data_IF_170757107555
#
_entry.id   IF_170757107555
#
_cell.length_a   1.000
_cell.length_b   1.000
_cell.length_c   1.000
_cell.angle_alpha   90.00
_cell.angle_beta   90.00
_cell.angle_gamma   90.00
#
_symmetry.space_group_name_H-M   'P 1'
#
loop_
_entity.id
_entity.type
_entity.pdbx_description
1 polymer ?
#
# COMPACT_ATOMS: atom_id res chain seq x y z
N UNK A 1 -31.78 -9.69 -44.25
CA UNK A 1 -31.67 -10.25 -42.82
C UNK A 1 -29.46 -9.99 -42.50
N UNK A 2 -29.14 -8.90 -42.21
CA UNK A 2 -27.73 -8.90 -41.82
C UNK A 2 -27.34 -8.36 -40.83
N UNK A 3 -26.90 -9.08 -39.92
CA UNK A 3 -26.90 -8.27 -38.62
C UNK A 3 -25.33 -7.59 -38.26
N UNK A 4 -25.41 -6.34 -38.36
CA UNK A 4 -24.00 -5.69 -38.00
C UNK A 4 -23.28 -6.00 -36.70
N UNK A 5 -22.27 -6.26 -36.68
CA UNK A 5 -21.17 -6.30 -36.01
C UNK A 5 -20.55 -4.76 -35.31
N UNK A 6 -21.30 -4.25 -34.51
CA UNK A 6 -20.52 -2.90 -34.25
C UNK A 6 -19.30 -3.36 -33.25
N UNK A 7 -18.17 -3.20 -33.80
CA UNK A 7 -16.47 -3.08 -33.13
C UNK A 7 -16.80 -1.81 -32.21
N UNK A 8 -16.85 -1.65 -31.22
CA UNK A 8 -16.11 -0.48 -30.33
C UNK A 8 -14.99 -0.21 -30.32
N UNK A 9 -14.77 0.08 -31.65
CA UNK A 9 -13.40 0.96 -31.20
C UNK A 9 -12.97 2.21 -30.21
N UNK A 10 -12.03 1.86 -29.30
CA UNK A 10 -11.75 2.12 -27.97
C UNK A 10 -11.39 3.84 -28.84
N UNK A 11 -11.75 5.14 -29.21
CA UNK A 11 -10.65 6.19 -29.68
C UNK A 11 -9.91 7.03 -28.61
N UNK A 12 -8.96 6.68 -28.41
CA UNK A 12 -7.64 7.35 -27.81
C UNK A 12 -7.68 8.67 -28.34
N UNK A 13 -8.18 10.21 -28.10
CA UNK A 13 -8.17 10.92 -28.01
C UNK A 13 -6.47 11.73 -28.07
N UNK A 14 -5.90 11.63 -29.04
CA UNK A 14 -4.70 12.59 -29.62
C UNK A 14 -4.71 13.48 -29.38
N UNK A 15 -4.68 14.74 -28.59
CA UNK A 15 -4.54 15.96 -28.92
C UNK A 15 -3.70 16.49 -29.37
N UNK A 16 -4.04 17.17 -30.71
CA UNK A 16 -3.09 17.87 -31.84
C UNK A 16 -1.67 18.85 -31.21
N UNK A 17 -0.62 17.68 -31.65
CA UNK A 17 0.75 18.32 -30.45
C UNK A 17 1.21 19.55 -31.86
N UNK A 18 0.52 20.91 -31.96
CA UNK A 18 1.28 22.17 -32.55
C UNK A 18 0.87 23.22 -31.59
N UNK A 19 1.42 23.34 -30.15
CA UNK A 19 1.48 24.31 -29.41
C UNK A 19 2.37 24.45 -28.22
N UNK A 20 3.04 23.03 -27.68
CA UNK A 20 3.52 22.80 -26.50
C UNK A 20 4.50 23.26 -26.34
N UNK A 21 4.43 24.73 -25.40
CA UNK A 21 5.90 25.02 -24.63
C UNK A 21 4.72 25.02 -23.16
N UNK A 22 3.57 25.43 -22.75
CA UNK A 22 3.15 25.32 -20.96
C UNK A 22 2.41 23.95 -20.68
N UNK A 23 2.86 22.94 -20.93
CA UNK A 23 1.96 22.17 -20.40
C UNK A 23 1.96 20.75 -19.24
N UNK A 24 2.84 20.93 -18.72
CA UNK A 24 3.22 19.88 -17.24
C UNK A 24 2.65 20.09 -16.33
N UNK A 25 2.36 21.38 -15.53
CA UNK A 25 1.39 22.05 -14.77
C UNK A 25 0.07 21.50 -14.93
N UNK A 26 0.03 22.32 -16.04
CA UNK A 26 -1.62 22.17 -16.65
C UNK A 26 -1.87 20.85 -16.85
N UNK A 27 -1.02 19.69 -17.48
CA UNK A 27 -1.67 18.56 -17.94
C UNK A 27 -1.80 17.66 -16.24
N UNK A 28 -1.02 18.09 -15.24
CA UNK A 28 -1.50 17.38 -14.21
C UNK A 28 -2.63 17.83 -13.32
N UNK A 29 -2.67 19.23 -13.33
CA UNK A 29 -3.66 19.62 -12.85
C UNK A 29 -5.40 19.06 -13.81
N UNK A 30 -4.99 19.40 -14.84
CA UNK A 30 -6.45 18.29 -15.50
C UNK A 30 -6.82 16.83 -14.98
N UNK A 31 -5.53 16.12 -15.26
CA UNK A 31 -5.69 14.90 -14.61
C UNK A 31 -5.90 14.57 -13.30
N UNK A 32 -6.24 15.64 -12.22
CA UNK A 32 -6.01 15.61 -10.77
C UNK A 32 -7.61 16.13 -11.10
N UNK A 33 -8.53 16.93 -11.95
CA UNK A 33 -9.70 16.90 -12.15
C UNK A 33 -10.38 16.10 -12.26
N UNK A 34 -9.46 15.19 -13.54
CA UNK A 34 -10.37 14.02 -13.99
C UNK A 34 -10.50 12.66 -12.62
N UNK A 35 -9.36 12.50 -11.81
CA UNK A 35 -9.57 11.89 -10.92
C UNK A 35 -10.68 12.15 -10.09
N UNK A 36 -11.04 13.79 -9.71
CA UNK A 36 -12.41 13.59 -8.27
C UNK A 36 -13.46 13.53 -9.55
N UNK A 37 -13.92 13.25 -11.01
CA UNK A 37 -14.95 12.90 -11.69
C UNK A 37 -15.57 11.67 -11.43
N UNK A 38 -16.74 11.39 -11.48
CA UNK A 38 -17.87 10.47 -10.78
C UNK A 38 -17.53 9.41 -12.04
N UNK A 39 -16.38 9.68 -13.01
CA UNK A 39 -16.07 8.11 -13.88
C UNK A 39 -15.24 7.07 -13.17
N UNK A 40 -14.02 8.14 -12.44
CA UNK A 40 -12.83 7.76 -11.92
C UNK A 40 -13.33 6.67 -10.63
N UNK A 41 -13.27 5.23 -10.12
CA UNK A 41 -13.30 4.48 -9.96
C UNK A 41 -13.00 4.47 -8.02
N UNK A 42 -13.82 4.47 -7.33
CA UNK A 42 -13.91 4.92 -5.65
C UNK A 42 -12.60 4.20 -5.34
N UNK A 43 -12.51 2.62 -5.41
CA UNK A 43 -11.51 2.09 -4.94
C UNK A 43 -10.33 1.54 -5.53
N UNK A 44 -9.91 2.28 -6.74
CA UNK A 44 -8.50 3.08 -7.63
C UNK A 44 -7.79 3.77 -7.15
N UNK A 45 -5.98 3.39 -6.96
CA UNK A 45 -5.46 4.66 -6.80
C UNK A 45 -5.51 5.24 -7.86
N UNK A 46 -5.05 6.59 -7.73
CA UNK A 46 -4.84 7.90 -9.25
C UNK A 46 -3.27 7.58 -8.70
N UNK A 47 -3.34 7.46 -10.65
CA UNK A 47 -1.87 7.13 -10.99
C UNK A 47 -1.72 7.84 -12.22
N UNK A 48 -0.95 8.99 -12.41
CA UNK A 48 0.11 9.91 -13.07
C UNK A 48 1.13 8.91 -14.18
N UNK A 49 1.15 8.66 -15.52
CA UNK A 49 2.32 8.28 -16.07
C UNK A 49 2.61 10.02 -16.96
N UNK A 50 4.06 10.11 -16.58
CA UNK A 50 4.44 11.03 -17.39
C UNK A 50 5.69 10.75 -18.44
N UNK A 51 5.67 10.73 -19.02
CA UNK A 51 6.55 10.39 -20.49
C UNK A 51 6.97 11.47 -21.15
N UNK A 52 8.56 11.80 -21.30
CA UNK A 52 9.03 12.35 -21.76
C UNK A 52 10.43 12.72 -22.50
N UNK A 53 11.25 13.17 -23.52
CA UNK A 53 12.55 13.14 -23.37
C UNK A 53 13.33 14.75 -23.31
N UNK A 54 12.74 15.75 -23.17
CA UNK A 54 13.14 16.93 -22.77
C UNK A 54 12.13 17.67 -21.76
N UNK A 55 12.13 18.66 -20.60
CA UNK A 55 12.07 20.01 -20.04
C UNK A 55 12.35 21.08 -20.53
N UNK A 56 11.61 22.04 -20.64
CA UNK A 56 11.40 23.49 -20.82
C UNK A 56 11.18 24.36 -19.31
N UNK A 57 11.77 24.41 -18.62
CA UNK A 57 11.29 25.15 -17.20
C UNK A 57 11.06 26.18 -18.17
N UNK A 58 9.71 26.49 -17.54
CA UNK A 58 8.98 27.96 -17.78
C UNK A 58 8.75 28.80 -16.51
N UNK A 59 8.49 30.31 -16.40
CA UNK A 59 8.72 31.19 -15.55
C UNK A 59 7.63 31.41 -14.41
N UNK A 60 6.62 30.65 -14.90
CA UNK A 60 5.33 31.14 -14.52
C UNK A 60 4.47 29.87 -13.74
N UNK A 61 5.01 28.54 -13.79
CA UNK A 61 4.25 27.38 -13.36
C UNK A 61 5.10 26.36 -13.06
N UNK A 62 5.48 26.50 -11.72
CA UNK A 62 6.29 24.81 -11.49
C UNK A 62 5.52 23.82 -11.14
N UNK A 63 5.71 22.67 -12.22
CA UNK A 63 4.90 21.49 -12.21
C UNK A 63 4.99 20.53 -10.74
N UNK A 64 6.36 20.96 -9.98
CA UNK A 64 6.83 20.17 -8.87
C UNK A 64 5.84 20.35 -7.80
N UNK A 65 5.18 21.85 -7.65
CA UNK A 65 4.03 21.50 -6.34
C UNK A 65 2.85 21.28 -6.88
N UNK A 66 2.34 20.90 -7.86
CA UNK A 66 1.71 20.68 -7.75
C UNK A 66 1.22 18.67 -8.09
N UNK A 67 2.80 18.40 -8.51
CA UNK A 67 2.89 16.91 -8.11
C UNK A 67 3.33 16.31 -6.91
N UNK A 68 3.92 17.46 -5.63
CA UNK A 68 3.92 17.47 -4.63
C UNK A 68 2.25 17.45 -3.79
N UNK A 69 1.62 18.43 -4.34
CA UNK A 69 0.11 17.90 -3.92
C UNK A 69 -0.68 16.49 -4.18
N UNK A 70 -0.28 16.39 -5.55
CA UNK A 70 -0.78 15.10 -5.55
C UNK A 70 -0.30 14.14 -4.98
N UNK A 71 0.90 14.01 -5.14
CA UNK A 71 1.55 12.88 -3.95
C UNK A 71 0.92 12.83 -2.37
N UNK A 72 0.83 13.77 -2.15
CA UNK A 72 0.25 14.25 -0.33
C UNK A 72 -1.21 13.99 -0.24
N UNK A 73 -2.22 13.67 -1.49
CA UNK A 73 -3.05 13.46 -1.55
C UNK A 73 -3.37 11.77 -2.21
N UNK A 74 -2.30 10.85 -2.04
CA UNK A 74 -2.40 9.59 -2.13
C UNK A 74 -2.07 8.73 -3.37
N UNK A 75 -1.78 10.19 -4.08
CA UNK A 75 -2.00 9.86 -5.64
C UNK A 75 -0.29 8.98 -6.26
N UNK A 76 0.14 8.53 -7.15
CA UNK A 76 1.22 7.84 -7.67
C UNK A 76 1.78 8.68 -9.24
N UNK A 77 3.04 9.29 -8.96
CA UNK A 77 3.11 9.96 -10.53
C UNK A 77 4.36 8.95 -10.79
N UNK A 78 4.38 7.89 -11.72
CA UNK A 78 5.21 7.22 -12.49
C UNK A 78 6.10 8.05 -13.57
N UNK A 79 7.53 8.59 -13.71
CA UNK A 79 8.29 9.27 -14.59
C UNK A 79 8.26 8.21 -15.64
N UNK A 80 8.86 8.89 -16.82
CA UNK A 80 9.47 7.90 -18.12
C UNK A 80 10.65 8.65 -18.55
N UNK A 81 11.75 8.65 -18.28
CA UNK A 81 12.56 9.06 -18.92
C UNK A 81 13.13 8.82 -20.66
N UNK A 82 12.49 9.77 -21.21
CA UNK A 82 13.36 9.13 -22.80
C UNK A 82 14.59 9.92 -22.49
N UNK A 83 16.06 8.85 -22.91
CA UNK A 83 17.07 9.61 -22.79
C UNK A 83 17.35 9.50 -24.73
N UNK A 84 18.09 9.88 -25.49
CA UNK A 84 18.27 10.09 -26.81
C UNK A 84 19.81 9.64 -26.57
N UNK A 85 20.95 9.19 -26.91
CA UNK A 85 22.09 9.23 -26.67
C UNK A 85 22.77 9.70 -25.69
N UNK A 86 23.89 10.72 -25.56
CA UNK A 86 24.42 11.24 -25.15
C UNK A 86 24.09 11.78 -23.23
N UNK A 87 22.09 12.04 -23.86
CA UNK A 87 22.01 13.22 -23.12
C UNK A 87 21.73 12.68 -21.45
N UNK A 88 21.96 13.76 -20.77
CA UNK A 88 22.09 13.61 -19.29
C UNK A 88 20.81 13.54 -18.56
N UNK A 89 20.54 12.83 -17.83
CA UNK A 89 19.35 12.83 -16.86
C UNK A 89 18.94 14.23 -16.65
N UNK A 90 17.34 14.74 -17.01
CA UNK A 90 16.99 15.79 -16.35
C UNK A 90 16.34 15.38 -14.75
N UNK A 91 16.82 17.24 -14.56
CA UNK A 91 16.52 16.71 -12.72
C UNK A 91 14.99 16.68 -12.60
N UNK A 92 13.66 17.25 -13.12
CA UNK A 92 12.42 17.52 -13.12
C UNK A 92 11.97 15.87 -12.62
N UNK A 93 12.39 15.01 -13.91
CA UNK A 93 11.54 14.14 -13.31
C UNK A 93 11.40 13.41 -12.13
N UNK A 94 12.61 13.32 -11.96
CA UNK A 94 13.13 12.77 -10.57
C UNK A 94 12.44 13.51 -9.50
N UNK A 95 12.11 14.86 -9.60
CA UNK A 95 11.63 15.62 -8.05
C UNK A 95 9.95 15.31 -8.39
N UNK A 96 9.43 14.70 -9.99
CA UNK A 96 7.78 15.12 -10.25
C UNK A 96 7.81 13.46 -9.42
N UNK A 97 8.46 12.51 -9.80
CA UNK A 97 8.21 11.29 -9.38
C UNK A 97 7.81 10.96 -8.08
N UNK A 98 6.90 10.14 -7.74
CA UNK A 98 6.83 9.38 -6.44
C UNK A 98 8.07 8.80 -5.94
N UNK A 99 8.48 8.36 -4.87
CA UNK A 99 9.79 7.83 -4.61
C UNK A 99 9.86 6.85 -5.40
N UNK A 100 10.97 6.34 -5.75
CA UNK A 100 11.13 5.10 -6.91
C UNK A 100 10.56 4.87 -7.64
N UNK A 101 9.52 5.49 -8.03
CA UNK A 101 8.50 5.77 -9.48
C UNK A 101 8.77 5.93 -10.99
N UNK A 102 10.22 6.10 -10.30
CA UNK A 102 11.40 7.18 -11.98
C UNK A 102 11.72 5.63 -12.87
N UNK A 103 11.18 5.94 -14.02
CA UNK A 103 11.87 4.62 -14.92
C UNK A 103 12.59 5.45 -16.48
N UNK A 104 13.71 4.74 -16.95
CA UNK A 104 14.57 5.38 -17.85
C UNK A 104 14.74 4.83 -18.98
N UNK A 105 14.12 5.49 -20.32
CA UNK A 105 14.32 4.22 -21.19
C UNK A 105 15.50 3.48 -21.48
N UNK A 106 16.68 3.80 -21.51
CA UNK A 106 17.80 3.75 -21.67
C UNK A 106 18.83 3.33 -20.29
N UNK A 107 19.36 2.71 -19.59
CA UNK A 107 20.16 2.31 -18.61
C UNK A 107 21.34 1.61 -19.11
N UNK A 108 22.42 1.47 -19.04
CA UNK A 108 23.52 0.74 -18.89
C UNK A 108 23.24 -0.10 -20.32
N UNK A 109 22.97 -0.04 -21.26
CA UNK A 109 22.68 -0.20 -22.66
C UNK A 109 21.46 -1.17 -22.60
N UNK A 110 20.66 -1.46 -21.66
CA UNK A 110 19.33 -1.88 -21.11
C UNK A 110 18.44 -1.04 -21.40
N UNK A 111 17.39 -1.68 -22.70
CA UNK A 111 16.13 -0.63 -23.26
C UNK A 111 15.05 -1.45 -21.85
N UNK A 112 14.18 -0.35 -21.33
CA UNK A 112 13.16 -0.29 -20.55
C UNK A 112 12.37 -1.63 -20.64
N UNK A 113 12.16 -2.67 -20.41
CA UNK A 113 10.90 -3.27 -20.00
C UNK A 113 9.56 -3.26 -20.43
N UNK A 114 8.34 -3.77 -20.66
CA UNK A 114 7.43 -3.15 -20.52
C UNK A 114 6.99 -3.61 -19.04
N UNK A 115 7.58 -4.60 -18.60
CA UNK A 115 7.26 -5.84 -17.27
C UNK A 115 7.68 -4.67 -16.37
N UNK A 116 8.59 -3.65 -16.48
CA UNK A 116 8.82 -2.59 -15.40
C UNK A 116 7.57 -1.66 -15.34
N UNK A 117 7.55 -1.12 -16.34
CA UNK A 117 6.08 -0.34 -16.25
C UNK A 117 5.01 -0.99 -15.31
N UNK A 118 4.76 -2.29 -15.73
CA UNK A 118 3.72 -3.14 -15.53
C UNK A 118 3.90 -3.69 -13.83
N UNK A 119 4.65 -3.93 -13.28
CA UNK A 119 5.37 -3.81 -11.66
C UNK A 119 5.03 -2.63 -11.58
N UNK A 120 5.22 -1.51 -11.72
CA UNK A 120 5.24 -0.01 -11.20
C UNK A 120 3.82 0.40 -10.78
N UNK A 121 2.88 0.06 -11.54
CA UNK A 121 1.82 -0.13 -11.85
C UNK A 121 0.75 -1.11 -10.40
N UNK A 122 1.31 -2.44 -10.62
CA UNK A 122 0.63 -3.37 -9.94
C UNK A 122 1.36 -2.63 -8.69
N UNK A 123 2.58 -2.12 -8.02
CA UNK A 123 3.14 -1.65 -6.82
C UNK A 123 2.20 -0.55 -6.25
N UNK A 124 1.87 0.66 -7.39
CA UNK A 124 0.76 1.85 -7.22
C UNK A 124 -0.24 1.38 -6.74
N UNK A 125 -0.77 0.51 -7.08
CA UNK A 125 -2.22 -0.63 -6.94
C UNK A 125 -2.48 -1.18 -5.53
N UNK A 126 -0.89 -1.19 -5.25
CA UNK A 126 -1.41 -2.09 -3.74
C UNK A 126 -1.30 -1.23 -2.55
N UNK A 127 -2.42 -1.30 -1.57
CA UNK A 127 -2.69 -0.36 -0.46
C UNK A 127 -3.45 -1.51 0.44
N UNK A 128 -3.43 -0.29 1.94
CA UNK A 128 -4.21 -0.97 2.87
C UNK A 128 -5.76 0.03 2.33
N UNK A 129 -6.58 -0.54 3.17
CA UNK A 129 -8.09 0.64 3.40
C UNK A 129 -7.30 1.27 4.58
N UNK A 130 -8.65 2.40 4.39
CA UNK A 130 -8.36 3.10 5.56
C UNK A 130 -8.56 2.56 6.87
N UNK A 131 -7.88 3.13 7.79
CA UNK A 131 -7.48 2.83 9.23
C UNK A 131 -6.79 1.78 9.37
N UNK A 132 -6.17 1.08 8.16
CA UNK A 132 -5.70 -0.26 7.83
C UNK A 132 -4.12 0.49 7.87
N UNK A 133 -2.68 0.05 8.83
CA UNK A 133 -1.49 0.45 8.79
C UNK A 133 -0.88 -0.59 8.01
N UNK A 134 -0.47 -0.03 7.12
CA UNK A 134 0.53 -0.80 6.16
C UNK A 134 2.01 -1.25 6.77
N UNK A 135 2.34 -2.31 6.47
CA UNK A 135 3.38 -2.82 6.65
C UNK A 135 4.26 -2.98 5.58
N UNK A 136 5.23 -2.19 4.95
CA UNK A 136 6.15 -2.04 4.01
C UNK A 136 7.15 -2.46 4.24
N UNK A 137 7.78 -3.60 3.48
CA UNK A 137 8.89 -4.19 3.40
C UNK A 137 9.68 -4.03 2.36
N UNK A 138 8.87 -3.11 1.18
CA UNK A 138 9.67 -2.89 -0.16
C UNK A 138 10.64 -1.62 0.14
N UNK A 139 10.69 -1.03 -1.11
CA UNK A 139 11.35 0.78 -1.10
C UNK A 139 10.17 1.36 -2.26
N UNK A 140 8.94 0.47 -2.66
CA UNK A 140 7.80 0.80 -3.18
C UNK A 140 6.48 1.50 -2.20
N UNK A 141 7.34 1.96 -0.52
CA UNK A 141 5.71 1.61 0.28
C UNK A 141 4.94 1.08 -0.03
N UNK A 142 4.95 -0.16 -0.76
CA UNK A 142 3.76 -1.23 -0.82
C UNK A 142 3.40 -1.82 0.33
N UNK A 143 2.46 -2.30 0.82
CA UNK A 143 2.38 -3.09 1.72
C UNK A 143 2.44 -4.67 2.01
N UNK A 144 3.20 -4.96 1.13
CA UNK A 144 3.49 -6.21 0.70
C UNK A 144 3.31 -7.15 1.83
N UNK A 145 4.04 -6.97 3.11
CA UNK A 145 4.22 -7.17 4.71
C UNK A 145 2.41 -7.29 5.04
N UNK A 146 1.49 -6.66 4.39
CA UNK A 146 -0.03 -6.64 5.04
C UNK A 146 0.08 -5.54 5.30
N UNK A 147 -1.29 -5.64 5.83
CA UNK A 147 -2.22 -4.67 6.50
C UNK A 147 -3.33 -4.78 7.47
N UNK A 148 -2.82 -4.22 8.66
CA UNK A 148 -2.64 -4.38 10.14
C UNK A 148 -3.75 -3.57 10.55
N UNK A 149 -4.58 -3.61 11.72
CA UNK A 149 -5.82 -2.70 12.18
C UNK A 149 -5.67 -3.22 13.27
N UNK A 150 -5.16 -2.17 14.52
CA UNK A 150 -5.11 -2.25 15.88
C UNK A 150 -6.84 -1.79 16.51
N UNK A 151 -6.99 -3.23 17.14
CA UNK A 151 -8.50 -2.97 17.83
C UNK A 151 -8.09 -2.25 19.02
N UNK A 152 -9.18 -1.21 19.43
CA UNK A 152 -9.47 -0.57 20.65
C UNK A 152 -9.83 -1.46 21.57
N UNK A 153 -10.28 -2.12 21.19
CA UNK A 153 -11.46 -3.26 22.30
C UNK A 153 -11.07 -4.08 23.04
N UNK A 154 -10.63 -4.58 24.42
CA UNK A 154 -10.17 -5.90 24.53
C UNK A 154 -11.17 -7.25 24.52
N UNK A 155 -10.96 -8.05 23.87
CA UNK A 155 -12.20 -9.56 23.69
C UNK A 155 -11.11 -10.51 23.96
N UNK A 156 -12.01 -11.66 24.61
CA UNK A 156 -11.31 -13.17 24.54
C UNK A 156 -10.82 -13.50 23.00
N UNK A 157 -10.07 -14.95 22.84
CA UNK A 157 -9.67 -14.83 21.40
C UNK A 157 -10.54 -15.60 20.60
N UNK A 158 -11.46 -15.77 20.76
CA UNK A 158 -12.56 -16.49 20.10
C UNK A 158 -13.45 -15.07 19.60
N UNK A 159 -13.62 -14.25 20.24
CA UNK A 159 -14.49 -12.49 19.68
C UNK A 159 -13.46 -12.27 18.91
N UNK A 160 -12.26 -12.09 19.15
CA UNK A 160 -11.11 -11.33 18.33
C UNK A 160 -11.00 -11.78 17.34
N UNK A 161 -10.88 -13.37 17.18
CA UNK A 161 -11.14 -13.90 15.49
C UNK A 161 -12.03 -13.74 14.96
N UNK A 162 -13.52 -13.39 15.82
CA UNK A 162 -14.35 -12.97 14.58
C UNK A 162 -14.91 -11.52 14.47
N UNK A 163 -14.17 -10.86 15.07
CA UNK A 163 -13.85 -9.82 14.77
C UNK A 163 -12.73 -9.50 13.60
N UNK A 164 -12.38 -9.98 13.75
CA UNK A 164 -10.81 -9.70 12.65
C UNK A 164 -11.48 -10.41 11.08
N UNK A 165 -12.35 -11.49 11.32
CA UNK A 165 -12.78 -12.63 10.17
C UNK A 165 -13.87 -11.24 9.84
N UNK A 166 -14.57 -11.17 10.06
CA UNK A 166 -15.97 -10.09 9.89
C UNK A 166 -15.30 -8.24 9.05
N UNK A 167 -13.98 -7.84 9.59
CA UNK A 167 -13.62 -6.83 9.26
C UNK A 167 -12.11 -7.88 7.84
N UNK A 168 -13.25 -7.93 6.92
CA UNK A 168 -12.42 -7.84 5.22
C UNK A 168 -11.60 -9.69 5.04
N UNK A 169 -12.02 -10.23 6.20
CA UNK A 169 -11.78 -11.70 5.85
C UNK A 169 -10.27 -12.00 6.39
N UNK A 170 -10.19 -11.15 7.26
CA UNK A 170 -8.92 -10.77 8.19
C UNK A 170 -8.68 -12.06 9.20
N UNK A 171 -7.25 -12.15 9.61
CA UNK A 171 -7.15 -13.21 10.72
C UNK A 171 -6.27 -12.39 12.10
N UNK A 172 -5.82 -12.84 12.89
CA UNK A 172 -5.72 -12.33 14.08
C UNK A 172 -4.25 -11.96 13.64
N UNK A 173 -3.30 -10.88 13.99
CA UNK A 173 -2.09 -10.73 13.29
C UNK A 173 -0.97 -12.28 13.96
N UNK A 174 -0.39 -12.29 13.81
CA UNK A 174 0.81 -13.15 12.98
C UNK A 174 2.29 -12.94 13.54
N UNK A 175 3.06 -13.00 14.51
CA UNK A 175 4.27 -12.67 14.74
C UNK A 175 5.75 -13.54 13.80
N UNK A 176 6.16 -13.10 13.16
CA UNK A 176 6.42 -14.34 11.63
C UNK A 176 8.36 -13.97 11.64
N UNK A 177 9.11 -12.33 11.99
CA UNK A 177 9.89 -12.34 12.61
C UNK A 177 10.06 -10.89 13.30
N UNK A 178 11.39 -10.88 13.20
CA UNK A 178 11.97 -9.58 14.55
C UNK A 178 11.91 -8.07 13.17
N UNK A 179 11.31 -8.16 12.46
CA UNK A 179 11.20 -6.57 11.51
C UNK A 179 9.53 -6.79 11.85
N UNK A 180 8.94 -7.48 12.20
CA UNK A 180 7.31 -7.99 12.19
C UNK A 180 7.35 -7.36 13.95
N UNK A 181 8.12 -8.29 14.30
CA UNK A 181 7.86 -7.52 16.34
C UNK A 181 7.80 -6.50 16.45
N UNK A 182 9.06 -5.96 15.78
CA UNK A 182 8.90 -4.48 16.20
C UNK A 182 8.27 -3.68 15.33
N UNK A 183 7.20 -4.03 13.97
CA UNK A 183 6.13 -3.05 13.51
C UNK A 183 4.81 -3.12 14.24
N UNK A 184 4.65 -4.61 15.16
CA UNK A 184 3.30 -4.79 15.53
C UNK A 184 3.56 -3.80 17.24
N UNK A 185 4.84 -3.96 17.82
CA UNK A 185 4.80 -3.54 18.60
C UNK A 185 4.67 -1.90 18.41
N UNK A 186 5.03 -1.27 17.55
CA UNK A 186 5.15 -0.21 17.63
C UNK A 186 3.33 0.57 16.93
N UNK A 187 2.51 -0.48 16.91
CA UNK A 187 1.43 -0.66 16.83
C UNK A 187 0.44 -0.64 18.07
N UNK A 188 1.11 -0.84 18.96
CA UNK A 188 0.24 -0.69 20.44
C UNK A 188 1.24 -1.34 21.57
N UNK A 189 0.83 -0.93 23.06
CA UNK A 189 1.72 -1.57 24.03
C UNK A 189 1.56 -2.73 24.30
N UNK A 190 0.59 -3.06 24.20
CA UNK A 190 -0.16 -4.19 24.94
C UNK A 190 -1.09 -5.18 23.83
N UNK A 191 -0.73 -5.98 23.54
CA UNK A 191 -1.30 -7.43 22.33
C UNK A 191 -1.40 -8.50 22.36
N UNK A 192 -2.46 -9.22 22.32
CA UNK A 192 -2.47 -10.56 21.87
C UNK A 192 -2.16 -10.57 20.47
N UNK A 193 -0.83 -11.41 20.17
CA UNK A 193 -1.20 -11.99 18.62
C UNK A 193 -2.24 -13.26 18.85
N UNK A 194 -2.23 -13.91 17.53
CA UNK A 194 -2.82 -15.01 17.65
C UNK A 194 -1.63 -15.23 17.28
N UNK A 195 -1.55 -16.46 18.54
CA UNK A 195 -1.08 -17.80 18.25
C UNK A 195 -1.55 -18.70 18.92
N UNK A 196 -2.81 -19.61 18.27
CA UNK A 196 -2.76 -21.02 18.87
C UNK A 196 -1.27 -21.32 18.51
N UNK A 197 -0.95 -22.24 19.82
CA UNK A 197 0.56 -22.77 19.73
C UNK A 197 0.33 -23.91 18.74
N UNK A 198 -0.57 -24.50 18.35
CA UNK A 198 -0.34 -25.31 16.97
C UNK A 198 -0.78 -25.15 15.99
N UNK A 199 -0.60 -23.36 15.92
CA UNK A 199 -0.54 -22.12 14.55
C UNK A 199 0.42 -21.67 13.97
N UNK A 200 1.66 -21.50 14.84
CA UNK A 200 2.92 -21.48 15.06
C UNK A 200 3.51 -21.68 13.53
N UNK A 201 3.27 -20.91 12.53
CA UNK A 201 3.70 -20.79 11.07
C UNK A 201 4.85 -20.09 11.31
N UNK A 202 6.20 -21.09 10.88
CA UNK A 202 7.66 -20.56 10.95
C UNK A 202 7.90 -20.96 12.21
N UNK A 203 9.86 -20.79 12.25
CA UNK A 203 10.50 -21.37 13.11
C UNK A 203 11.25 -19.74 14.15
N UNK A 204 10.37 -18.85 13.97
CA UNK A 204 10.37 -17.38 14.65
C UNK A 204 9.87 -17.57 16.21
N UNK A 205 10.00 -17.48 17.33
CA UNK A 205 9.24 -17.53 18.61
C UNK A 205 10.39 -16.41 19.26
N UNK A 206 9.37 -15.97 20.00
CA UNK A 206 10.05 -14.95 21.71
C UNK A 206 9.50 -15.43 23.17
N UNK A 207 9.34 -16.66 23.17
CA UNK A 207 8.46 -17.34 24.86
C UNK A 207 9.77 -16.53 25.64
N UNK A 208 9.27 -16.00 26.36
CA UNK A 208 9.71 -15.24 27.74
C UNK A 208 10.26 -16.75 28.25
N UNK A 209 11.61 -16.56 29.14
CA UNK A 209 12.65 -17.26 29.67
C UNK A 209 11.60 -18.39 30.47
N UNK A 210 11.96 -19.37 30.40
CA UNK A 210 11.23 -20.50 31.16
C UNK A 210 8.98 -20.12 30.87
N UNK A 211 8.96 -20.15 30.08
CA UNK A 211 7.46 -20.37 29.48
C UNK A 211 7.08 -21.04 28.43
N UNK A 212 7.92 -21.69 27.78
CA UNK A 212 7.65 -22.39 26.29
C UNK A 212 5.78 -23.30 26.98
N UNK A 213 5.61 -23.45 27.73
CA UNK A 213 4.60 -24.26 27.98
C UNK A 213 2.85 -23.94 28.00
N UNK A 214 2.24 -24.32 27.39
CA UNK A 214 0.48 -24.41 27.53
C UNK A 214 0.06 -24.36 29.21
N UNK A 215 1.38 -24.11 29.90
CA UNK A 215 0.34 -24.19 31.75
C UNK A 215 -0.15 -23.48 32.04
N UNK A 216 -0.70 -22.26 31.23
CA UNK A 216 -1.43 -21.00 31.36
C UNK A 216 -2.74 -21.21 30.29
N UNK A 217 -2.68 -22.14 29.36
CA UNK A 217 -3.78 -21.72 28.38
C UNK A 217 -2.99 -22.43 26.78
N UNK A 218 -3.80 -22.11 25.72
CA UNK A 218 -3.19 -22.53 24.76
C UNK A 218 -3.20 -21.37 23.99
N UNK A 219 -3.65 -20.01 24.57
CA UNK A 219 -3.85 -18.69 23.71
C UNK A 219 -2.23 -17.82 24.29
N UNK A 220 -1.71 -17.39 23.15
CA UNK A 220 -0.54 -16.79 23.24
C UNK A 220 -1.03 -15.23 23.33
N UNK A 221 -0.03 -14.10 24.04
CA UNK A 221 -0.36 -12.94 24.00
C UNK A 221 1.37 -12.26 24.36
N UNK A 222 1.46 -11.29 23.49
CA UNK A 222 2.82 -10.61 23.51
C UNK A 222 2.66 -9.13 24.21
N UNK A 223 3.88 -9.03 25.43
CA UNK A 223 4.07 -7.94 26.14
C UNK A 223 5.14 -7.18 26.48
N UNK A 224 5.49 -6.14 25.94
CA UNK A 224 7.01 -5.99 26.49
C UNK A 224 7.41 -5.78 27.78
N UNK A 225 8.10 -6.49 27.96
CA UNK A 225 9.22 -6.26 29.39
C UNK A 225 10.05 -4.86 29.55
N UNK A 226 10.55 -5.06 30.91
CA UNK A 226 10.99 -4.21 31.35
C UNK A 226 12.02 -3.02 30.34
N UNK A 227 12.44 -4.06 29.57
CA UNK A 227 14.06 -3.45 28.63
C UNK A 227 13.39 -3.23 27.59
N UNK A 228 11.76 -3.12 27.20
CA UNK A 228 11.41 -2.57 26.23
C UNK A 228 11.34 -3.75 24.56
N UNK A 229 11.78 -5.30 25.20
CA UNK A 229 11.68 -5.98 24.52
C UNK A 229 10.13 -6.43 24.47
N UNK A 230 9.54 -7.17 23.41
CA UNK A 230 9.04 -7.78 23.77
C UNK A 230 8.97 -9.48 24.18
N UNK A 231 8.15 -9.79 24.35
CA UNK A 231 8.26 -11.43 24.89
C UNK A 231 6.69 -11.86 24.91
N UNK A 232 6.52 -13.35 24.73
CA UNK A 232 5.23 -14.14 24.65
C UNK A 232 5.16 -14.72 25.44
N UNK A 233 3.76 -14.58 26.02
CA UNK A 233 3.18 -15.41 27.38
C UNK A 233 2.03 -16.29 26.92
N UNK A 234 1.87 -17.75 27.45
CA UNK A 234 0.46 -18.22 27.39
C UNK A 234 -0.28 -17.58 28.78
N UNK A 235 -1.66 -17.50 28.30
CA UNK A 235 -3.30 -17.94 28.98
C UNK A 235 -4.52 -18.31 28.23
N UNK A 236 -5.20 -18.12 29.24
CA UNK A 236 -6.40 -18.66 28.58
C UNK A 236 -7.14 -17.96 27.74
N UNK A 237 -7.49 -18.66 26.90
CA UNK A 237 -8.26 -17.86 25.93
C UNK A 237 -9.93 -17.11 25.65
N UNK A 238 -9.63 -17.52 26.98
CA UNK A 238 -11.34 -16.69 27.38
C UNK A 238 -10.87 -15.48 28.38
N UNK A 239 -9.79 -14.85 28.71
CA UNK A 239 -8.83 -13.75 29.33
C UNK A 239 -8.81 -11.86 27.93
N UNK A 240 -9.45 -11.26 28.26
CA UNK A 240 -9.89 -10.18 27.57
C UNK A 240 -8.17 -9.85 27.20
N UNK A 241 -7.55 -9.92 26.38
CA UNK A 241 -6.90 -8.65 25.58
C UNK A 241 -7.19 -7.70 24.07
N UNK A 242 -6.66 -7.01 23.99
CA UNK A 242 -6.54 -6.23 23.21
C UNK A 242 -5.67 -7.17 22.15
N UNK A 243 -6.10 -6.73 20.73
CA UNK A 243 -5.89 -7.06 19.51
C UNK A 243 -5.59 -6.74 17.91
N UNK A 244 -4.69 -6.88 16.94
CA UNK A 244 -3.88 -6.65 15.95
C UNK A 244 -5.04 -7.69 15.00
N UNK A 245 -5.86 -7.26 14.06
CA UNK A 245 -6.43 -8.11 12.74
C UNK A 245 -5.13 -7.75 11.70
N UNK A 246 -5.06 -8.54 11.05
CA UNK A 246 -4.24 -8.59 10.06
C UNK A 246 -5.05 -9.15 8.25
N UNK A 247 -4.71 -8.58 7.22
CA UNK A 247 -5.46 -9.23 6.11
C UNK A 247 -4.14 -8.55 5.06
N UNK A 248 -4.16 -9.28 3.96
CA UNK A 248 -3.56 -9.24 3.06
C UNK A 248 -4.09 -8.01 1.91
N UNK A 249 -3.41 -6.71 1.46
CA UNK A 249 -3.16 -5.62 0.83
C UNK A 249 -4.27 -5.61 0.02
N UNK A 250 -4.69 -4.49 -0.54
CA UNK A 250 -5.98 -4.66 -1.93
C UNK A 250 -4.87 -4.74 -3.18
N UNK A 251 -5.20 -5.25 -4.24
CA UNK A 251 -4.06 -5.02 -5.82
C UNK A 251 -5.12 -5.23 -6.56
N UNK A 252 -4.64 -5.58 -7.68
CA UNK A 252 -5.01 -5.76 -8.74
C UNK A 252 -6.15 -6.96 -9.13
N UNK A 253 -5.92 -8.18 -7.71
CA UNK A 253 -6.20 -9.31 -8.30
C UNK A 253 -7.02 -9.10 -6.77
N UNK A 254 -7.04 -8.92 -5.35
CA UNK A 254 -8.04 -8.77 -4.54
C UNK A 254 -8.78 -7.02 -4.35
N UNK A 255 -9.50 -6.99 -5.11
CA UNK A 255 -10.29 -5.66 -5.15
C UNK A 255 -10.96 -5.87 -3.41
N UNK A 256 -10.42 -4.18 -3.63
CA UNK A 256 -10.66 -4.06 -1.82
C UNK A 256 -12.04 -2.53 -2.32
N UNK A 257 -13.41 -3.23 -1.65
CA UNK A 257 -14.42 -2.04 -1.99
C UNK A 257 -14.16 -0.50 -0.88
N UNK A 258 -14.41 0.59 -1.58
CA UNK A 258 -14.48 1.64 -0.96
C UNK A 258 -15.71 1.19 0.15
N UNK A 259 -15.05 1.07 1.05
CA UNK A 259 -16.60 1.09 2.82
C UNK A 259 -16.62 2.03 2.50
N UNK A 260 -17.95 2.79 2.28
CA UNK A 260 -18.98 3.78 3.07
C UNK A 260 -19.13 3.53 4.57
N UNK A 261 -18.54 4.37 5.69
CA UNK A 261 -18.85 4.90 6.64
C UNK A 261 -19.84 3.77 7.85
N UNK A 262 -20.20 2.85 7.46
CA UNK A 262 -21.06 2.05 7.84
C UNK A 262 -20.40 1.35 9.10
N UNK A 263 -19.10 1.41 9.10
CA UNK A 263 -18.33 0.35 10.29
C UNK A 263 -17.68 1.52 11.55
N UNK A 264 -18.23 3.51 11.40
CA UNK A 264 -17.84 4.05 12.73
C UNK A 264 -18.42 3.94 13.37
N UNK A 265 -20.23 3.05 13.32
CA UNK A 265 -20.79 2.73 15.23
C UNK A 265 -20.23 1.13 16.06
N UNK A 266 -19.05 0.88 15.56
CA UNK A 266 -18.24 0.00 16.40
C UNK A 266 -17.37 0.29 16.47
N UNK A 267 -16.86 1.04 17.89
CA UNK A 267 -16.14 1.49 18.32
C UNK A 267 -16.98 1.33 19.47
#
# INVERSE_FOLDING_TARGET
MTTENKKATTRYAKPALWGLKELLYTAIRLARARFASQHHRRAARKVIIIAGSNYRETVYEDPSNVAKQFRSEGGIIITIEYLQGKEKSIPIYKKLASPNYRLITYVDRKQLRAQELRQLLCKANCFCKRRWVPYTIDQWDAPEGGCYLPVKISSTQRLATRTCKRKNGGILAVDEDKEKDAFLTKCKHSLFLTLCISCLVGDFTKWAKGRQTTENGDCVYMRRNGDHETEWFSDECDNDHFHICQTKPCDSTKYCPFQLSNDEREI
#
